data_IF_380796651810
#
_entry.id   IF_380796651810
#
_cell.length_a   1.000
_cell.length_b   1.000
_cell.length_c   1.000
_cell.angle_alpha   90.00
_cell.angle_beta   90.00
_cell.angle_gamma   90.00
#
_symmetry.space_group_name_H-M   'P 1'
#
loop_
_entity.id
_entity.type
_entity.pdbx_description
1 polymer ?
#
# COMPACT_ATOMS: atom_id res chain seq x y z
N UNK A 1 2.51 -2.65 11.53
CA UNK A 1 2.11 -2.39 10.58
C UNK A 1 0.63 -1.77 10.47
N UNK A 2 0.64 -0.41 10.12
CA UNK A 2 -1.03 -0.09 10.01
C UNK A 2 -1.81 -0.26 8.32
N UNK A 3 -2.25 -1.41 8.18
CA UNK A 3 -2.85 -1.64 7.16
C UNK A 3 -3.96 -0.83 6.54
N UNK A 4 -3.60 -0.08 5.79
CA UNK A 4 -5.02 0.94 4.57
C UNK A 4 -6.26 -0.02 4.45
N UNK A 5 -7.33 0.42 4.90
CA UNK A 5 -8.62 0.26 4.01
C UNK A 5 -8.93 0.82 3.29
N UNK A 6 -9.01 0.24 1.87
CA UNK A 6 -9.28 0.27 0.78
C UNK A 6 -10.86 0.01 0.66
N UNK A 7 -12.27 1.16 0.05
CA UNK A 7 -13.58 1.05 0.28
C UNK A 7 -14.05 1.83 -0.90
N UNK A 8 -15.30 1.09 -1.98
CA UNK A 8 -15.53 1.34 -2.62
C UNK A 8 -16.31 3.35 -2.74
N UNK A 9 -15.58 3.95 -3.46
CA UNK A 9 -15.77 5.28 -3.54
C UNK A 9 -17.33 5.69 -3.23
N UNK A 10 -18.04 4.92 -3.81
CA UNK A 10 -19.63 4.65 -4.33
C UNK A 10 -20.18 4.39 -2.91
N UNK A 11 -20.34 3.26 -2.75
CA UNK A 11 -21.35 2.39 -1.82
C UNK A 11 -20.57 2.11 -0.67
N UNK A 12 -19.01 2.64 -0.34
CA UNK A 12 -18.13 2.67 1.02
C UNK A 12 -17.94 1.18 1.76
N UNK A 13 -18.29 -0.19 0.77
CA UNK A 13 -18.41 -1.57 0.90
C UNK A 13 -16.68 -1.91 0.99
N UNK A 14 -16.24 -2.25 2.06
CA UNK A 14 -15.00 -2.77 1.99
C UNK A 14 -14.68 -3.81 0.85
N UNK A 15 -13.30 -3.20 -0.03
CA UNK A 15 -13.07 -3.84 -1.24
C UNK A 15 -11.48 -4.61 -0.65
N UNK A 16 -10.95 -4.30 0.20
CA UNK A 16 -9.44 -4.87 0.54
C UNK A 16 -8.48 -3.83 1.80
N UNK A 17 -7.70 -5.00 2.37
CA UNK A 17 -6.82 -4.07 3.70
C UNK A 17 -5.49 -4.45 2.66
N UNK A 18 -4.47 -3.30 2.46
CA UNK A 18 -3.66 -3.74 2.06
C UNK A 18 -2.40 -2.17 2.38
N UNK A 19 -1.78 -2.06 2.23
CA UNK A 19 -0.16 -1.18 2.08
C UNK A 19 0.36 -1.29 0.61
N UNK A 20 -0.54 -0.19 -0.20
CA UNK A 20 -0.18 -0.13 -1.96
C UNK A 20 1.62 0.24 -2.28
N UNK A 21 2.46 0.25 -2.62
CA UNK A 21 3.81 0.07 -2.79
C UNK A 21 4.17 0.77 -4.49
N UNK A 22 4.21 1.31 -4.62
CA UNK A 22 4.80 1.62 -6.41
C UNK A 22 3.66 1.00 -7.11
N UNK A 23 2.28 1.34 -7.09
CA UNK A 23 1.55 0.30 -7.75
C UNK A 23 0.21 0.90 -7.70
N UNK A 24 -0.65 0.58 -9.14
CA UNK A 24 -1.84 1.21 -8.94
C UNK A 24 -3.04 -0.05 -9.35
N UNK A 25 -3.67 0.11 -8.64
CA UNK A 25 -4.61 -1.14 -8.75
C UNK A 25 -6.13 -0.46 -9.22
N UNK A 26 -6.87 -1.04 -10.06
CA UNK A 26 -8.44 -1.22 -10.40
C UNK A 26 -9.33 -2.40 -10.31
N UNK A 27 -10.02 -2.21 -9.01
CA UNK A 27 -11.17 -2.98 -8.43
C UNK A 27 -12.39 -2.42 -9.29
N UNK A 28 -13.14 -3.54 -9.69
CA UNK A 28 -14.60 -3.36 -9.75
C UNK A 28 -15.55 -3.60 -8.74
N UNK A 29 -16.47 -2.66 -8.00
CA UNK A 29 -17.13 -2.92 -6.79
C UNK A 29 -18.92 -4.28 -7.10
N UNK A 30 -18.20 -5.33 -6.63
CA UNK A 30 -19.26 -6.28 -7.05
C UNK A 30 -20.75 -5.73 -6.78
N UNK A 31 -21.24 -4.92 -5.68
CA UNK A 31 -22.08 -4.51 -4.80
C UNK A 31 -22.70 -3.23 -5.72
N UNK A 32 -21.99 -2.49 -6.42
CA UNK A 32 -22.89 -1.14 -7.11
C UNK A 32 -21.81 -0.94 -8.51
N UNK A 33 -21.47 -1.87 -8.87
CA UNK A 33 -20.84 -2.12 -10.49
C UNK A 33 -19.45 -1.01 -10.28
N UNK A 34 -19.48 -0.04 -9.68
CA UNK A 34 -18.36 1.11 -9.68
C UNK A 34 -16.52 0.57 -9.74
N UNK A 35 -16.12 1.38 -10.69
CA UNK A 35 -14.91 1.16 -10.88
C UNK A 35 -14.10 2.06 -10.18
N UNK A 36 -13.24 1.51 -9.43
CA UNK A 36 -12.78 2.08 -7.83
C UNK A 36 -10.61 1.87 -8.69
N UNK A 37 -10.64 3.55 -8.70
CA UNK A 37 -8.96 3.02 -9.18
C UNK A 37 -8.08 3.01 -7.69
N UNK A 38 -6.79 2.71 -7.47
CA UNK A 38 -6.27 2.98 -6.07
C UNK A 38 -5.22 2.88 -5.98
N UNK A 39 -4.34 4.07 -5.92
CA UNK A 39 -2.57 4.59 -5.96
C UNK A 39 -2.15 4.42 -4.48
N UNK A 40 -0.79 3.43 -5.38
CA UNK A 40 0.25 3.04 -4.08
C UNK A 40 0.82 4.21 -3.60
N UNK A 41 1.50 3.95 -2.02
CA UNK A 41 2.61 4.85 -1.95
C UNK A 41 3.81 4.93 -2.47
N UNK A 42 4.72 5.83 -2.78
CA UNK A 42 6.04 5.64 -2.72
C UNK A 42 6.81 4.44 -1.47
N UNK A 43 8.10 3.81 -2.26
CA UNK A 43 8.77 2.68 -1.59
C UNK A 43 9.27 3.36 -0.35
N UNK A 44 9.82 5.28 -0.62
CA UNK A 44 10.64 5.46 0.40
C UNK A 44 10.15 5.80 1.32
N UNK A 45 9.14 6.41 0.82
CA UNK A 45 7.76 6.66 2.55
C UNK A 45 7.83 5.18 3.87
N UNK A 46 7.88 4.21 3.40
CA UNK A 46 8.30 3.22 4.12
C UNK A 46 9.89 3.08 4.25
N UNK A 47 11.00 3.54 4.22
CA UNK A 47 12.37 3.71 4.34
C UNK A 47 12.42 4.54 5.38
N UNK A 48 13.07 4.18 6.44
CA UNK A 48 13.89 5.27 7.79
C UNK A 48 15.34 6.14 6.81
N UNK A 49 15.19 7.66 7.23
CA UNK A 49 16.10 7.73 6.16
C UNK A 49 16.99 8.75 7.56
N UNK A 50 16.39 8.49 8.66
CA UNK A 50 17.40 8.69 10.03
C UNK A 50 18.60 8.39 9.81
N UNK A 51 19.76 9.51 10.07
CA UNK A 51 21.08 9.21 10.26
C UNK A 51 21.41 8.19 11.74
N UNK A 52 22.06 6.96 11.58
CA UNK A 52 22.11 6.11 12.69
C UNK A 52 21.03 5.69 13.30
N UNK A 53 19.68 5.42 12.90
CA UNK A 53 18.82 4.46 13.13
C UNK A 53 19.01 2.78 13.66
N UNK A 54 18.78 2.74 14.75
CA UNK A 54 19.04 1.39 15.37
C UNK A 54 18.30 0.48 14.74
N UNK A 55 17.53 0.47 14.20
CA UNK A 55 16.26 -0.58 13.32
C UNK A 55 16.44 -0.16 12.22
N UNK A 56 17.16 0.69 11.24
CA UNK A 56 17.34 -0.10 10.35
C UNK A 56 18.01 -0.45 9.90
N UNK A 57 17.41 -1.24 8.56
CA UNK A 57 18.16 -2.44 7.93
C UNK A 57 19.20 -2.06 6.77
N UNK A 58 20.18 -2.36 6.73
CA UNK A 58 21.08 -2.26 6.05
C UNK A 58 21.22 -2.78 4.34
N UNK A 59 21.48 -1.35 3.55
CA UNK A 59 21.06 -2.08 2.09
C UNK A 59 21.58 -3.27 1.47
N UNK A 60 22.41 -4.02 2.31
CA UNK A 60 23.26 -4.95 1.77
C UNK A 60 22.99 -6.36 2.21
N UNK A 61 21.75 -6.52 2.92
CA UNK A 61 20.94 -7.69 3.57
C UNK A 61 20.31 -7.76 2.04
N UNK A 62 20.10 -7.58 1.32
CA UNK A 62 19.37 -8.26 0.64
C UNK A 62 19.73 -9.47 -0.32
N UNK A 63 18.77 -10.83 0.59
CA UNK A 63 19.15 -12.11 -0.19
C UNK A 63 17.56 -11.56 -0.67
N UNK A 64 18.18 -12.30 -2.00
CA UNK A 64 17.16 -12.46 -3.26
C UNK A 64 15.80 -13.37 -2.98
N UNK A 65 14.29 -12.29 -2.82
CA UNK A 65 13.70 -12.80 -3.14
C UNK A 65 12.67 -13.32 -4.22
#
# INVERSE_FOLDING_TARGET
MIYQEYRCRKCKKLMFKAILVESEIEVKCRACGELNVFQGISQEKLLCFKENCERRVKRDDKREA
#
